data_IF_147868905303
#
_entry.id   IF_147868905303
#
_cell.length_a   1.000
_cell.length_b   1.000
_cell.length_c   1.000
_cell.angle_alpha   90.00
_cell.angle_beta   90.00
_cell.angle_gamma   90.00
#
_symmetry.space_group_name_H-M   'P 1'
#
loop_
_entity.id
_entity.type
_entity.pdbx_description
1 polymer ?
#
# COMPACT_ATOMS: atom_id res chain seq x y z
N UNK A 1 -12.90 1.73 15.20
CA UNK A 1 -12.16 -0.31 15.06
C UNK A 1 -13.35 -0.89 15.37
N UNK A 2 -13.76 -1.43 14.43
CA UNK A 2 -14.30 -2.88 13.86
C UNK A 2 -13.94 -4.39 15.50
N UNK A 3 -14.81 -4.53 15.91
CA UNK A 3 -14.13 -6.22 16.63
C UNK A 3 -13.42 -7.00 15.42
N UNK A 4 -13.57 -7.14 14.92
CA UNK A 4 -12.87 -7.84 13.52
C UNK A 4 -11.66 -7.72 13.49
N UNK A 5 -10.95 -6.17 14.14
CA UNK A 5 -9.77 -5.65 13.36
C UNK A 5 -9.48 -5.24 14.99
N UNK A 6 -9.84 -4.86 15.97
CA UNK A 6 -9.96 -5.77 17.72
C UNK A 6 -9.24 -7.34 17.97
N UNK A 7 -9.44 -8.00 17.27
CA UNK A 7 -9.23 -9.50 17.07
C UNK A 7 -8.04 -9.39 17.06
N UNK A 8 -7.82 -9.31 15.72
CA UNK A 8 -6.61 -8.82 14.50
C UNK A 8 -5.38 -8.28 15.23
N UNK A 9 -5.74 -7.11 15.83
CA UNK A 9 -4.88 -6.58 16.69
C UNK A 9 -4.30 -7.03 17.64
N UNK A 10 -4.70 -8.50 18.08
CA UNK A 10 -4.58 -9.02 19.74
C UNK A 10 -3.55 -10.27 18.66
N UNK A 11 -3.83 -10.67 18.00
CA UNK A 11 -2.74 -11.16 16.90
C UNK A 11 -1.17 -10.93 17.07
N UNK A 12 -1.26 -9.59 16.60
CA UNK A 12 0.40 -9.19 16.56
C UNK A 12 0.91 -9.56 17.53
N UNK A 13 0.73 -9.76 18.89
CA UNK A 13 1.32 -10.14 20.18
C UNK A 13 2.08 -11.80 19.95
N UNK A 14 1.19 -12.39 19.10
CA UNK A 14 2.20 -13.63 18.37
C UNK A 14 2.91 -13.45 17.51
N UNK A 15 2.73 -12.65 16.59
CA UNK A 15 3.52 -12.42 15.41
C UNK A 15 3.15 -11.28 13.90
N UNK A 16 3.56 -10.97 13.82
CA UNK A 16 3.42 -9.42 12.61
C UNK A 16 2.46 -10.65 11.71
N UNK A 17 1.29 -9.74 11.64
CA UNK A 17 0.11 -9.73 10.87
C UNK A 17 0.09 -9.43 9.74
N UNK A 18 1.26 -9.30 8.74
CA UNK A 18 1.62 -8.59 7.29
C UNK A 18 0.97 -9.08 6.62
N UNK A 19 -0.03 -7.94 5.16
CA UNK A 19 -0.21 -8.72 4.14
C UNK A 19 0.15 -7.53 3.01
N UNK A 20 0.73 -8.08 1.90
CA UNK A 20 0.91 -7.28 1.20
C UNK A 20 0.41 -7.89 -0.07
N UNK A 21 1.00 -6.92 -1.27
CA UNK A 21 0.17 -6.81 -2.84
C UNK A 21 1.71 -6.08 -3.83
N UNK A 22 1.60 -6.59 -4.42
CA UNK A 22 2.64 -5.95 -5.55
C UNK A 22 2.36 -6.47 -6.98
N UNK A 23 2.58 -5.41 -8.14
CA UNK A 23 2.15 -5.25 -9.52
C UNK A 23 3.61 -5.00 -9.86
N UNK A 24 3.86 -5.99 -11.36
CA UNK A 24 4.68 -5.74 -12.10
C UNK A 24 4.61 -4.55 -12.90
N UNK A 25 5.09 -3.37 -13.44
CA UNK A 25 5.11 -2.47 -14.30
C UNK A 25 6.48 -2.40 -14.76
N UNK A 26 6.06 -2.11 -15.94
CA UNK A 26 6.91 -1.93 -17.73
C UNK A 26 8.02 -0.63 -17.29
N UNK A 27 9.36 -0.87 -17.76
CA UNK A 27 10.12 -0.01 -17.68
C UNK A 27 10.84 0.53 -16.13
N UNK A 28 11.78 1.49 -16.30
CA UNK A 28 12.40 1.75 -15.34
C UNK A 28 11.70 2.63 -14.02
N UNK A 29 11.76 2.26 -12.76
CA UNK A 29 10.97 2.72 -12.19
C UNK A 29 11.47 4.37 -11.65
N UNK A 30 9.98 5.27 -11.75
CA UNK A 30 10.49 6.73 -11.15
C UNK A 30 9.94 6.53 -10.01
N UNK A 31 10.61 6.71 -8.60
CA UNK A 31 10.75 6.90 -7.07
C UNK A 31 9.61 7.71 -6.83
N UNK A 32 10.36 9.51 -7.81
CA UNK A 32 9.22 10.72 -7.67
C UNK A 32 7.75 10.44 -8.27
N UNK A 33 7.80 9.94 -9.04
CA UNK A 33 6.30 10.04 -9.51
C UNK A 33 5.53 8.99 -9.10
N UNK A 34 6.21 7.57 -8.35
CA UNK A 34 5.37 6.76 -7.52
C UNK A 34 4.98 7.31 -6.24
N UNK A 35 5.69 8.09 -5.40
CA UNK A 35 5.69 8.88 -4.08
C UNK A 35 4.92 10.36 -4.22
N UNK A 36 4.78 10.97 -5.65
CA UNK A 36 3.71 11.89 -5.49
C UNK A 36 2.14 10.83 -6.05
N UNK A 37 2.38 10.23 -6.71
CA UNK A 37 0.97 9.34 -6.80
C UNK A 37 0.55 8.56 -5.66
N UNK A 38 1.15 7.68 -5.05
CA UNK A 38 0.85 7.51 -3.54
C UNK A 38 0.44 8.45 -2.58
N UNK A 39 1.12 9.33 -2.59
CA UNK A 39 0.48 10.77 -1.53
C UNK A 39 -0.52 11.19 -2.21
N UNK A 40 -0.69 11.70 -3.19
CA UNK A 40 -2.18 12.13 -4.16
C UNK A 40 -3.15 11.20 -3.77
N UNK A 41 -3.57 9.80 -4.45
CA UNK A 41 -4.35 8.76 -3.77
C UNK A 41 -4.54 9.11 -1.94
N UNK A 42 -3.61 8.62 -1.37
CA UNK A 42 -3.81 8.36 0.03
C UNK A 42 -4.41 9.63 0.47
N UNK A 43 -3.78 11.12 0.29
CA UNK A 43 -4.90 11.89 0.33
C UNK A 43 -5.97 12.24 -0.10
N UNK A 44 -6.71 11.21 -1.16
CA UNK A 44 -8.15 11.24 -1.23
C UNK A 44 -8.68 10.49 -0.04
N UNK A 45 -8.12 9.70 0.72
CA UNK A 45 -8.47 9.08 2.03
C UNK A 45 -8.05 9.46 3.32
N UNK A 46 -8.13 11.18 3.16
CA UNK A 46 -7.58 12.01 4.80
C UNK A 46 -6.04 11.63 5.07
N UNK A 47 -5.59 10.19 4.44
CA UNK A 47 -4.45 10.06 5.03
C UNK A 47 -3.27 11.16 4.40
N UNK A 48 -2.72 11.41 5.62
CA UNK A 48 -1.62 12.51 5.45
C UNK A 48 -0.18 12.22 5.54
N UNK A 49 -0.10 11.03 6.21
CA UNK A 49 0.85 10.62 6.85
C UNK A 49 2.27 10.46 5.44
N UNK A 50 2.86 10.65 5.26
CA UNK A 50 4.07 10.65 4.07
C UNK A 50 4.35 8.85 3.77
N UNK A 51 4.00 8.23 3.23
CA UNK A 51 4.65 7.15 2.93
C UNK A 51 5.56 6.90 2.13
N UNK A 52 6.98 6.90 2.12
CA UNK A 52 8.63 6.53 1.90
C UNK A 52 8.71 5.57 1.04
N UNK A 53 8.88 5.41 -0.55
CA UNK A 53 9.11 4.65 -1.22
C UNK A 53 10.34 4.12 -1.07
N UNK A 54 10.87 2.82 -0.40
CA UNK A 54 12.18 2.17 -0.42
C UNK A 54 12.24 1.87 -1.40
N UNK A 55 13.57 2.40 -2.29
CA UNK A 55 14.03 0.92 -3.10
C UNK A 55 14.71 0.05 -2.95
N UNK A 56 14.45 -1.47 -2.93
CA UNK A 56 15.29 -2.23 -2.75
C UNK A 56 15.75 -3.22 -3.77
N UNK A 57 17.17 -3.34 -3.42
CA UNK A 57 18.03 -4.46 -4.31
C UNK A 57 17.63 -6.14 -4.36
N UNK A 58 17.00 -6.39 -2.86
CA UNK A 58 16.44 -7.72 -2.69
C UNK A 58 15.62 -8.38 -4.48
N UNK A 59 15.78 -9.99 -4.21
CA UNK A 59 15.04 -10.35 -4.27
C UNK A 59 13.34 -10.72 -4.24
N UNK A 60 12.38 -10.76 -5.19
CA UNK A 60 11.20 -10.25 -4.44
C UNK A 60 10.73 -10.97 -3.62
N UNK A 61 11.19 -12.35 -3.48
CA UNK A 61 10.51 -13.28 -2.40
C UNK A 61 11.18 -13.17 -0.91
N UNK A 62 12.52 -12.84 -1.40
CA UNK A 62 13.32 -11.86 -0.19
C UNK A 62 13.06 -10.83 0.15
N UNK A 63 12.38 -10.14 0.07
CA UNK A 63 12.04 -8.41 0.26
C UNK A 63 11.02 -9.27 0.68
N UNK A 64 9.77 -9.89 0.12
CA UNK A 64 8.34 -10.23 0.67
C UNK A 64 8.43 -10.73 2.52
N UNK A 65 9.39 -11.90 2.34
CA UNK A 65 9.68 -12.27 3.60
C UNK A 65 9.96 -11.37 4.27
N UNK A 66 11.11 -10.26 4.12
CA UNK A 66 11.20 -9.59 5.57
C UNK A 66 10.09 -8.68 5.88
N UNK A 67 9.45 -8.45 4.71
CA UNK A 67 8.28 -7.18 4.86
C UNK A 67 7.12 -7.73 5.47
N UNK A 68 6.99 -9.30 5.28
CA UNK A 68 5.96 -9.94 5.82
C UNK A 68 6.03 -9.89 7.38
N UNK A 69 7.64 -10.06 7.97
CA UNK A 69 8.30 -10.62 9.51
C UNK A 69 8.11 -9.52 9.88
N UNK A 70 8.43 -7.94 9.51
CA UNK A 70 9.03 -6.84 9.92
C UNK A 70 7.58 -6.08 10.69
N UNK A 71 7.72 -6.28 12.29
CA UNK A 71 6.49 -4.99 12.79
C UNK A 71 6.39 -4.06 12.44
N UNK A 72 5.15 -3.63 12.08
CA UNK A 72 4.79 -1.93 12.22
C UNK A 72 5.10 -1.34 13.45
N UNK A 73 5.30 0.03 13.89
CA UNK A 73 5.07 0.24 15.32
C UNK A 73 3.78 0.87 15.23
N UNK A 74 3.35 0.61 16.58
CA UNK A 74 2.31 1.11 17.17
C UNK A 74 2.05 2.38 17.20
N UNK A 75 0.85 3.21 16.43
CA UNK A 75 0.55 4.46 16.63
C UNK A 75 1.13 5.32 15.18
N UNK A 76 1.84 4.49 14.14
CA UNK A 76 2.13 5.24 13.19
C UNK A 76 0.89 4.76 12.01
N UNK A 77 0.92 5.02 10.91
CA UNK A 77 0.60 4.54 9.61
C UNK A 77 1.23 3.25 9.25
N UNK A 78 0.15 1.83 9.47
CA UNK A 78 0.59 0.78 9.36
C UNK A 78 0.70 0.21 7.41
N UNK A 79 1.30 1.21 6.90
CA UNK A 79 1.40 1.38 5.62
C UNK A 79 3.15 1.46 5.09
N UNK A 80 3.66 0.41 4.37
CA UNK A 80 5.07 0.37 3.54
C UNK A 80 4.47 0.35 1.97
N UNK A 81 5.84 1.57 1.53
CA UNK A 81 5.73 0.54 0.02
C UNK A 81 7.33 0.71 -0.33
N UNK A 82 7.63 -0.30 -1.55
CA UNK A 82 8.80 -0.34 -1.77
C UNK A 82 8.74 -0.84 -3.45
N UNK A 83 10.35 -0.66 -4.06
CA UNK A 83 10.12 -0.96 -5.55
C UNK A 83 11.64 -1.43 -5.59
N UNK A 84 11.05 -3.11 -6.18
CA UNK A 84 12.30 -3.73 -6.63
C UNK A 84 13.02 -3.70 -8.06
N UNK A 85 13.92 -3.75 -8.73
CA UNK A 85 14.11 -3.51 -10.01
C UNK A 85 14.18 -4.98 -10.27
N UNK A 86 13.52 -5.90 -11.42
CA UNK A 86 13.67 -6.82 -12.61
C UNK A 86 14.99 -6.97 -13.21
N UNK A 87 14.84 -7.96 -13.27
CA UNK A 87 16.44 -8.48 -14.19
C UNK A 87 16.38 -8.30 -15.93
N UNK A 88 14.63 -7.32 -15.86
CA UNK A 88 14.33 -7.11 -17.43
C UNK A 88 14.02 -5.78 -17.58
N UNK A 89 14.58 -4.40 -16.90
CA UNK A 89 13.90 -2.99 -16.94
C UNK A 89 12.68 -2.95 -17.09
N UNK A 90 12.18 -3.70 -16.04
CA UNK A 90 10.38 -3.80 -15.41
C UNK A 90 10.64 -3.39 -14.08
N UNK A 91 9.96 -2.74 -13.01
CA UNK A 91 9.84 -2.85 -11.90
C UNK A 91 9.10 -3.18 -11.14
N UNK A 92 9.04 -3.72 -9.72
CA UNK A 92 8.20 -4.19 -9.22
C UNK A 92 7.47 -3.26 -8.24
N UNK A 93 6.26 -2.87 -8.05
CA UNK A 93 5.74 -1.75 -6.81
C UNK A 93 5.00 -2.72 -5.89
N UNK A 94 5.37 -2.72 -4.68
CA UNK A 94 4.80 -3.26 -3.51
C UNK A 94 4.12 -2.79 -2.30
N UNK A 95 2.87 -2.80 -1.92
CA UNK A 95 2.70 -2.28 -0.67
C UNK A 95 2.52 -3.61 0.37
N UNK A 96 2.90 -2.81 1.54
CA UNK A 96 2.81 -3.93 2.58
C UNK A 96 2.15 -3.39 4.00
N UNK A 97 1.14 -3.67 4.55
CA UNK A 97 0.34 -3.53 5.37
C UNK A 97 0.33 -4.18 6.40
N UNK A 98 -0.33 -3.75 7.83
CA UNK A 98 -0.53 -4.46 8.77
C UNK A 98 -2.48 -5.21 8.26
N UNK A 99 -2.53 -6.32 8.48
CA UNK A 99 -3.53 -6.98 8.24
C UNK A 99 -5.17 -5.96 8.53
N UNK A 100 -5.03 -5.52 9.39
CA UNK A 100 -6.55 -4.99 10.52
C UNK A 100 -6.53 -3.64 9.92
N UNK A 101 -5.51 -2.74 8.92
CA UNK A 101 -6.03 -1.70 8.37
C UNK A 101 -6.77 -1.66 6.90
N UNK A 102 -6.52 -2.86 6.52
CA UNK A 102 -7.20 -2.74 4.72
C UNK A 102 -7.40 -4.41 4.39
N UNK A 103 -8.52 -4.60 3.94
CA UNK A 103 -8.62 -5.94 3.20
C UNK A 103 -7.79 -5.62 1.91
N UNK A 104 -8.19 -7.11 1.17
CA UNK A 104 -7.46 -7.23 -0.45
C UNK A 104 -7.90 -6.50 -0.95
N UNK A 105 -9.06 -6.60 -1.25
CA UNK A 105 -10.25 -6.06 -2.15
C UNK A 105 -9.33 -4.19 -1.76
N UNK A 106 -9.54 -3.78 -1.57
CA UNK A 106 -9.26 -2.30 -0.74
C UNK A 106 -8.26 -2.13 -1.12
N UNK A 107 -7.24 -2.73 -0.61
CA UNK A 107 -5.53 -2.27 -0.88
C UNK A 107 -5.18 -2.15 -2.82
N UNK A 108 -5.56 -3.68 -3.54
CA UNK A 108 -6.08 -3.76 -4.37
C UNK A 108 -6.71 -2.88 -5.06
N UNK A 109 -7.46 -1.69 -4.76
CA UNK A 109 -8.11 -0.84 -5.78
C UNK A 109 -7.02 0.59 -4.84
N UNK A 110 -7.19 0.25 -3.96
CA UNK A 110 -5.77 1.74 -3.72
C UNK A 110 -4.78 1.71 -4.72
N UNK A 111 -4.50 0.54 -5.19
CA UNK A 111 -2.78 0.06 -5.70
C UNK A 111 -2.93 0.61 -7.13
N UNK A 112 -4.05 0.34 -7.77
CA UNK A 112 -4.91 0.54 -8.97
C UNK A 112 -4.40 1.79 -9.73
N UNK A 113 -5.44 2.68 -8.49
CA UNK A 113 -5.82 4.03 -8.77
C UNK A 113 -4.09 4.95 -8.67
N UNK A 114 -3.08 4.68 -7.68
CA UNK A 114 -1.95 4.72 -7.69
C UNK A 114 -0.95 4.33 -9.16
N UNK A 115 -1.54 3.22 -9.93
CA UNK A 115 -0.67 2.95 -10.88
C UNK A 115 -1.75 3.80 -12.20
N UNK A 116 -2.84 4.48 -11.72
CA UNK A 116 -3.48 5.39 -12.72
C UNK A 116 -2.68 6.08 -13.29
N UNK A 117 -2.67 7.12 -11.74
CA UNK A 117 -1.97 8.47 -11.25
C UNK A 117 -0.47 8.45 -12.21
N UNK A 118 0.10 6.67 -12.14
CA UNK A 118 1.84 6.86 -11.91
C UNK A 118 1.89 6.62 -13.55
N UNK A 119 0.41 5.93 -14.34
CA UNK A 119 0.72 5.78 -15.74
C UNK A 119 0.67 7.47 -16.64
N UNK A 120 0.20 8.63 -15.60
CA UNK A 120 -0.50 10.39 -16.17
C UNK A 120 -1.76 9.91 -16.86
N UNK A 121 -2.72 8.43 -16.93
CA UNK A 121 -3.97 8.53 -17.09
C UNK A 121 -5.32 9.12 -15.87
N UNK A 122 -4.38 9.79 -15.09
CA UNK A 122 -5.39 10.29 -13.76
C UNK A 122 -6.08 10.84 -13.90
N UNK A 123 -6.53 11.33 -14.93
CA UNK A 123 -7.23 13.00 -14.83
C UNK A 123 -8.97 12.66 -14.87
N UNK A 124 -9.24 11.01 -15.03
CA UNK A 124 -10.26 10.91 -15.45
C UNK A 124 -10.94 9.72 -14.25
N UNK A 125 -10.41 9.34 -13.13
CA UNK A 125 -10.62 8.46 -12.42
C UNK A 125 -11.39 9.25 -11.54
N UNK A 126 -12.65 8.08 -10.95
CA UNK A 126 -13.65 8.41 -10.29
C UNK A 126 -13.04 9.20 -8.62
N UNK A 127 -13.79 10.11 -8.44
CA UNK A 127 -13.32 10.47 -6.88
C UNK A 127 -13.42 9.39 -5.95
N UNK A 128 -12.37 8.46 -5.10
CA UNK A 128 -12.47 7.85 -3.76
C UNK A 128 -13.73 8.34 -2.66
N UNK A 129 -13.99 7.47 -2.62
CA UNK A 129 -15.60 8.14 -1.54
C UNK A 129 -15.12 7.16 -0.40
N UNK A 130 -14.86 7.80 0.65
CA UNK A 130 -14.51 6.95 1.84
C UNK A 130 -16.39 6.78 2.04
N UNK A 131 -16.67 5.44 2.85
CA UNK A 131 -17.33 4.96 2.83
C UNK A 131 -17.83 5.81 4.21
N UNK A 132 -18.59 6.87 4.58
CA UNK A 132 -19.11 7.60 5.89
C UNK A 132 -20.03 8.64 5.55
N UNK A 133 -21.33 8.79 5.82
CA UNK A 133 -22.51 9.22 5.94
C UNK A 133 -23.56 9.06 4.52
N UNK A 134 -23.73 8.11 4.32
CA UNK A 134 -24.99 8.04 3.95
C UNK A 134 -26.09 7.23 4.27
N UNK A 135 -27.12 7.84 5.38
CA UNK A 135 -28.91 7.82 5.81
C UNK A 135 -28.51 6.80 6.85
N UNK A 136 -28.21 7.25 8.02
CA UNK A 136 -28.90 6.52 9.11
C UNK A 136 -30.45 6.42 9.39
N UNK A 137 -31.70 5.72 9.23
CA UNK A 137 -33.19 6.25 9.06
C UNK A 137 -33.11 5.71 10.91
#
# INVERSE_FOLDING_TARGET
MNDFQQLMRQWTALAPYNAGHVMRVSDAPDLERWSAALTAVLKTLEITEPVPIELSTLALDQKIIEELNRPFVPGTLPLRAFVTVDQQDNHLFGVIYDHWFADSPSLRALMQRVFVLYSGNGKNLPPLRVAGNDDDP
#
